data_IF_060648582689
#
_entry.id   IF_060648582689
#
_cell.length_a   1.000
_cell.length_b   1.000
_cell.length_c   1.000
_cell.angle_alpha   90.00
_cell.angle_beta   90.00
_cell.angle_gamma   90.00
#
_symmetry.space_group_name_H-M   'P 1'
#
loop_
_entity.id
_entity.type
_entity.pdbx_description
1 polymer ?
#
# COMPACT_ATOMS: atom_id res chain seq x y z
N UNK A 1 14.94 -5.72 7.23
CA UNK A 1 14.79 -6.47 6.49
C UNK A 1 14.78 -5.83 5.27
N UNK A 2 14.56 -6.40 4.22
CA UNK A 2 14.99 -5.47 2.43
C UNK A 2 13.25 -5.45 1.83
N UNK A 3 13.28 -4.26 1.43
CA UNK A 3 12.02 -4.23 0.82
C UNK A 3 11.86 -5.01 -0.47
N UNK A 4 10.41 -5.65 -0.33
CA UNK A 4 10.23 -6.50 -1.62
C UNK A 4 9.58 -5.48 -2.56
N UNK A 5 9.77 -5.43 -3.94
CA UNK A 5 9.40 -4.02 -4.76
C UNK A 5 8.27 -4.99 -6.16
N UNK A 6 8.72 -6.47 -6.11
CA UNK A 6 8.60 -7.55 -6.62
C UNK A 6 7.19 -7.50 -6.37
N UNK A 7 6.04 -8.26 -7.61
CA UNK A 7 5.28 -9.39 -6.90
C UNK A 7 6.00 -10.45 -5.89
N UNK A 8 4.54 -10.41 -5.12
CA UNK A 8 4.55 -11.38 -3.36
C UNK A 8 3.72 -11.41 -3.12
N UNK A 9 2.54 -11.81 -3.93
CA UNK A 9 0.96 -12.40 -3.40
C UNK A 9 0.72 -13.36 -4.16
N UNK A 10 0.29 -14.78 -3.64
CA UNK A 10 -0.06 -15.88 -4.31
C UNK A 10 -1.09 -15.58 -5.35
N UNK A 11 -2.43 -14.72 -5.32
CA UNK A 11 -3.24 -14.06 -5.84
C UNK A 11 -3.42 -12.70 -5.58
N UNK A 12 -2.60 -11.71 -6.59
CA UNK A 12 -2.64 -11.09 -7.11
C UNK A 12 -4.11 -9.58 -7.34
N UNK A 13 -5.20 -10.40 -8.37
CA UNK A 13 -5.69 -9.92 -8.90
C UNK A 13 -6.75 -9.90 -7.78
N UNK A 14 -7.26 -10.94 -6.66
CA UNK A 14 -8.00 -11.17 -5.74
C UNK A 14 -7.82 -9.53 -5.03
N UNK A 15 -6.60 -9.39 -4.13
CA UNK A 15 -6.23 -8.16 -3.23
C UNK A 15 -6.52 -7.57 -3.93
N UNK A 16 -5.87 -7.04 -5.60
CA UNK A 16 -6.33 -5.85 -6.31
C UNK A 16 -8.38 -5.56 -6.48
N UNK A 17 -8.37 -6.53 -6.85
CA UNK A 17 -10.15 -6.35 -6.47
C UNK A 17 -10.89 -6.30 -5.19
N UNK A 18 -10.43 -6.43 -4.57
CA UNK A 18 -10.58 -6.07 -2.71
C UNK A 18 -10.10 -4.78 -2.67
N UNK A 19 -9.18 -4.47 -2.82
CA UNK A 19 -8.87 -3.20 -2.89
C UNK A 19 -9.86 -1.90 -3.25
N UNK A 20 -10.12 -2.24 -4.78
CA UNK A 20 -10.90 -1.50 -5.66
C UNK A 20 -12.28 -1.53 -4.70
N UNK A 21 -12.48 -2.94 -4.34
CA UNK A 21 -14.11 -2.49 -3.41
C UNK A 21 -14.10 -1.84 -2.67
N UNK A 22 -13.00 -1.69 -1.90
CA UNK A 22 -12.77 -0.66 -0.73
C UNK A 22 -13.19 0.52 -0.87
N UNK A 23 -12.76 0.86 -2.05
CA UNK A 23 -13.10 2.30 -3.23
C UNK A 23 -14.77 2.51 -3.31
N UNK A 24 -15.49 1.57 -3.07
CA UNK A 24 -16.64 1.70 -4.13
C UNK A 24 -17.75 2.59 -3.19
N UNK A 25 -17.99 3.70 -3.93
CA UNK A 25 -18.90 4.38 -3.37
C UNK A 25 -18.20 5.87 -2.07
N UNK A 26 -17.21 5.61 -2.35
CA UNK A 26 -16.17 6.74 -1.94
C UNK A 26 -16.27 8.12 -2.82
N UNK A 27 -16.12 9.01 -2.44
CA UNK A 27 -15.39 10.67 -3.10
C UNK A 27 -13.90 10.39 -3.16
N UNK A 28 -13.39 11.19 -4.25
CA UNK A 28 -11.80 10.98 -4.41
C UNK A 28 -11.43 11.55 -2.97
N UNK A 29 -11.74 12.42 -2.37
CA UNK A 29 -10.65 12.98 -0.64
C UNK A 29 -11.39 11.37 -0.01
N UNK A 30 -11.84 11.12 -0.08
CA UNK A 30 -12.66 9.37 0.92
C UNK A 30 -11.42 8.60 0.57
N UNK A 31 -11.37 8.14 -0.78
CA UNK A 31 -10.65 7.40 -1.33
C UNK A 31 -9.24 7.71 -0.87
N UNK A 32 -8.63 8.86 -1.08
CA UNK A 32 -7.35 8.89 -0.44
C UNK A 32 -6.90 9.32 0.93
N UNK A 33 -8.10 9.21 1.64
CA UNK A 33 -7.72 9.23 3.02
C UNK A 33 -7.93 8.20 3.32
N UNK A 34 -8.58 6.26 2.95
CA UNK A 34 -8.68 5.22 2.69
C UNK A 34 -7.31 4.59 2.46
N UNK A 35 -6.88 5.19 1.43
CA UNK A 35 -5.10 5.01 1.11
C UNK A 35 -4.05 5.35 1.94
N UNK A 36 -4.06 6.48 2.59
CA UNK A 36 -3.39 7.00 3.53
C UNK A 36 -3.32 6.15 5.02
N UNK A 37 -4.53 5.59 5.32
CA UNK A 37 -4.86 5.38 6.39
C UNK A 37 -4.05 3.64 6.06
N UNK A 38 -4.42 3.17 4.88
CA UNK A 38 -3.79 1.74 4.57
C UNK A 38 -2.20 2.06 4.66
N UNK A 39 -1.91 2.70 4.01
CA UNK A 39 -0.30 2.98 4.12
C UNK A 39 0.01 2.85 5.53
N UNK A 40 -0.62 3.74 6.87
CA UNK A 40 0.29 3.97 8.17
C UNK A 40 -0.26 2.41 9.00
N UNK A 41 -1.44 1.45 8.37
CA UNK A 41 -1.03 0.41 8.80
C UNK A 41 -0.80 -0.61 8.54
N UNK A 42 -0.09 -0.65 6.83
CA UNK A 42 0.58 -1.30 7.01
C UNK A 42 2.12 -0.97 7.36
N UNK A 43 2.46 0.23 7.45
CA UNK A 43 3.74 0.74 8.19
C UNK A 43 3.93 0.32 9.27
N UNK A 44 2.75 0.15 10.36
CA UNK A 44 2.92 -0.73 11.18
C UNK A 44 3.65 -1.87 11.43
N UNK A 45 2.70 -2.44 10.51
CA UNK A 45 2.56 -4.06 10.47
C UNK A 45 4.31 -4.42 9.82
N UNK A 46 4.86 -3.77 9.27
CA UNK A 46 6.52 -3.58 8.84
C UNK A 46 7.49 -3.55 9.62
N UNK A 47 6.85 -2.28 10.64
CA UNK A 47 7.78 -1.95 11.81
C UNK A 47 9.41 -2.26 11.31
N UNK A 48 9.90 -1.86 10.33
CA UNK A 48 11.12 -1.41 10.15
C UNK A 48 11.18 -0.53 9.19
N UNK A 49 11.63 1.02 9.92
CA UNK A 49 12.38 1.74 9.44
C UNK A 49 12.93 2.14 8.09
N UNK A 50 14.02 0.96 7.79
CA UNK A 50 14.80 1.28 6.44
C UNK A 50 13.95 0.58 5.50
N UNK A 51 13.08 0.02 5.39
CA UNK A 51 12.32 -1.24 4.49
C UNK A 51 11.51 0.33 4.13
N UNK A 52 10.91 0.95 5.12
CA UNK A 52 10.10 2.15 4.56
C UNK A 52 10.51 3.53 4.34
N UNK A 53 12.03 3.35 4.09
CA UNK A 53 12.15 4.95 4.28
C UNK A 53 12.85 4.06 2.56
N UNK A 54 13.68 2.86 2.12
CA UNK A 54 13.44 2.11 0.87
C UNK A 54 12.50 2.93 0.05
N UNK A 55 10.90 2.18 0.29
CA UNK A 55 9.59 2.08 -0.25
C UNK A 55 9.05 4.14 -0.38
N UNK A 56 9.27 4.62 0.11
CA UNK A 56 9.38 6.12 -0.17
C UNK A 56 9.88 6.56 -1.11
N UNK A 57 11.49 6.14 -1.47
CA UNK A 57 12.55 6.35 -2.03
C UNK A 57 12.27 6.36 -3.62
N UNK A 58 11.54 4.75 -3.81
CA UNK A 58 11.19 3.76 -4.33
C UNK A 58 9.78 4.73 -5.53
N UNK A 59 9.15 4.91 -4.78
CA UNK A 59 7.83 5.97 -4.92
C UNK A 59 7.78 7.03 -5.62
N UNK A 60 9.24 7.73 -4.87
CA UNK A 60 9.19 9.12 -5.65
C UNK A 60 9.85 8.94 -6.85
N UNK A 61 10.41 8.00 -7.10
CA UNK A 61 11.42 7.70 -8.38
C UNK A 61 10.44 7.27 -9.68
N UNK A 62 9.03 6.92 -9.10
CA UNK A 62 8.66 5.86 -10.34
C UNK A 62 7.57 7.13 -10.66
#
# INVERSE_FOLDING_TARGET
MKLIDTPNLDDHDGFYAELLAAHRGLSEAQSHALNAQLVLILANHIGDRQVLSEALDLARKR
#
